data_IF_793732354901
#
_entry.id   IF_793732354901
#
_cell.length_a   1.000
_cell.length_b   1.000
_cell.length_c   1.000
_cell.angle_alpha   90.00
_cell.angle_beta   90.00
_cell.angle_gamma   90.00
#
_symmetry.space_group_name_H-M   'P 1'
#
loop_
_entity.id
_entity.type
_entity.pdbx_description
1 polymer ?
#
# COMPACT_ATOMS: atom_id res chain seq x y z
N UNK A 1 -25.34 -4.62 -36.53
CA UNK A 1 -24.69 -3.17 -37.28
C UNK A 1 -23.89 -3.64 -37.89
N UNK A 2 -23.10 -2.55 -39.07
CA UNK A 2 -21.52 -2.46 -39.61
C UNK A 2 -20.72 -2.24 -38.60
N UNK A 3 -19.49 -2.68 -38.10
CA UNK A 3 -18.62 -2.84 -37.15
C UNK A 3 -17.82 -1.40 -37.87
N UNK A 4 -17.54 -0.60 -36.69
CA UNK A 4 -16.86 1.22 -37.29
C UNK A 4 -15.52 0.79 -36.71
N UNK A 5 -14.85 1.04 -37.92
CA UNK A 5 -13.27 0.95 -38.00
C UNK A 5 -12.83 2.40 -37.74
N UNK A 6 -11.62 2.22 -37.14
CA UNK A 6 -10.69 3.52 -37.00
C UNK A 6 -10.67 4.11 -35.79
N UNK A 7 -11.82 3.81 -35.13
CA UNK A 7 -12.15 4.73 -33.70
C UNK A 7 -11.16 5.32 -32.73
N UNK A 8 -11.03 6.41 -32.14
CA UNK A 8 -9.70 6.68 -31.53
C UNK A 8 -10.12 5.98 -30.26
N UNK A 9 -8.67 5.27 -29.80
CA UNK A 9 -8.98 5.04 -27.94
C UNK A 9 -9.15 5.93 -27.28
N UNK A 10 -10.50 5.65 -26.32
CA UNK A 10 -10.81 6.52 -25.41
C UNK A 10 -11.11 5.67 -23.98
N UNK A 11 -10.98 6.14 -22.77
CA UNK A 11 -12.10 5.66 -22.17
C UNK A 11 -13.23 6.35 -21.44
N UNK A 12 -14.19 5.87 -21.24
CA UNK A 12 -15.49 6.43 -20.85
C UNK A 12 -15.65 5.39 -19.57
N UNK A 13 -16.09 6.55 -18.81
CA UNK A 13 -16.67 6.09 -16.63
C UNK A 13 -18.06 6.01 -17.03
N UNK A 14 -18.00 4.93 -15.76
CA UNK A 14 -19.57 4.30 -16.06
C UNK A 14 -20.09 4.66 -14.31
N UNK A 15 -21.07 4.49 -13.81
CA UNK A 15 -22.14 4.42 -12.55
C UNK A 15 -21.25 3.69 -11.74
N UNK A 16 -20.26 2.54 -12.10
CA UNK A 16 -20.03 1.83 -11.23
C UNK A 16 -18.74 2.29 -11.04
N UNK A 17 -18.18 2.40 -9.63
CA UNK A 17 -16.82 3.29 -9.49
C UNK A 17 -15.85 2.21 -9.83
N UNK A 18 -15.01 2.26 -10.69
CA UNK A 18 -13.50 1.50 -11.30
C UNK A 18 -13.82 0.74 -12.65
N UNK A 19 -15.30 0.79 -13.13
CA UNK A 19 -15.54 0.20 -14.33
C UNK A 19 -15.49 1.27 -15.48
N UNK A 20 -14.87 0.59 -16.09
CA UNK A 20 -14.90 1.87 -17.40
C UNK A 20 -14.00 0.74 -18.97
N UNK A 21 -15.36 1.65 -19.57
CA UNK A 21 -15.41 0.96 -20.83
C UNK A 21 -15.05 2.14 -22.16
N UNK A 22 -14.38 1.13 -23.03
CA UNK A 22 -13.04 1.56 -23.28
C UNK A 22 -13.61 1.68 -25.33
N UNK A 23 -13.29 2.21 -25.82
CA UNK A 23 -13.68 2.11 -27.21
C UNK A 23 -12.12 1.60 -27.75
N UNK A 24 -12.18 0.98 -28.73
CA UNK A 24 -10.72 0.64 -29.52
C UNK A 24 -10.56 0.69 -30.29
N UNK A 25 -8.94 0.90 -31.19
CA UNK A 25 -9.14 0.76 -32.40
C UNK A 25 -8.88 0.48 -33.24
N UNK A 26 -10.00 -0.46 -34.46
CA UNK A 26 -10.00 -1.68 -35.31
C UNK A 26 -10.05 -0.86 -36.59
N UNK A 27 -8.38 -1.66 -37.14
CA UNK A 27 -8.04 -1.53 -38.40
C UNK A 27 -8.79 -2.56 -39.53
N UNK A 28 -9.68 -2.35 -39.79
CA UNK A 28 -10.52 -2.99 -41.42
C UNK A 28 -9.51 -2.58 -42.87
N UNK A 29 -9.36 -3.92 -43.23
CA UNK A 29 -8.61 -4.14 -44.93
C UNK A 29 -9.11 -4.86 -45.66
N UNK A 30 -8.63 -4.99 -46.92
CA UNK A 30 -9.70 -6.81 -47.33
C UNK A 30 -9.29 -7.88 -47.22
N UNK A 31 -8.47 -8.21 -46.08
CA UNK A 31 -8.51 -9.28 -45.30
C UNK A 31 -9.15 -9.70 -44.38
N UNK A 32 -9.64 -8.65 -43.83
CA UNK A 32 -10.74 -8.73 -42.31
C UNK A 32 -10.28 -7.09 -41.64
N UNK A 33 -10.02 -7.64 -40.41
CA UNK A 33 -9.53 -6.52 -39.12
C UNK A 33 -8.74 -7.25 -38.31
N UNK A 34 -7.91 -5.83 -38.24
CA UNK A 34 -6.78 -6.06 -37.05
C UNK A 34 -7.26 -5.74 -35.59
N UNK A 35 -6.93 -5.40 -34.54
CA UNK A 35 -7.13 -4.57 -33.50
C UNK A 35 -5.86 -5.00 -32.19
N UNK A 36 -5.11 -4.25 -31.75
CA UNK A 36 -4.56 -4.51 -30.67
C UNK A 36 -5.49 -4.46 -29.38
N UNK A 37 -5.88 -5.57 -29.23
CA UNK A 37 -6.88 -6.23 -28.16
C UNK A 37 -6.34 -5.51 -27.19
N UNK A 38 -5.07 -5.68 -26.28
CA UNK A 38 -4.50 -4.99 -24.93
C UNK A 38 -3.67 -4.69 -25.23
N UNK A 39 -2.91 -3.32 -24.96
CA UNK A 39 -1.33 -2.84 -24.92
C UNK A 39 -1.40 -1.96 -23.43
N UNK A 40 -0.09 -1.91 -22.56
CA UNK A 40 -0.37 -2.11 -21.66
C UNK A 40 -0.46 -0.35 -21.32
N UNK A 41 0.56 0.36 -21.94
CA UNK A 41 1.36 1.75 -22.08
C UNK A 41 0.59 2.71 -22.65
N UNK A 42 -0.46 2.55 -23.77
CA UNK A 42 -1.35 3.11 -24.01
C UNK A 42 -2.97 2.90 -23.28
N UNK A 43 -3.10 1.78 -22.74
CA UNK A 43 -4.31 1.36 -21.52
C UNK A 43 -3.64 2.52 -20.07
N UNK A 44 -2.72 2.31 -20.02
CA UNK A 44 -2.20 2.92 -18.09
C UNK A 44 -2.23 4.42 -18.53
N UNK A 45 -1.90 5.08 -19.85
CA UNK A 45 -1.79 6.57 -20.00
C UNK A 45 -3.36 7.01 -20.31
N UNK A 46 -3.94 6.28 -20.74
CA UNK A 46 -5.36 6.78 -20.30
C UNK A 46 -6.24 6.56 -18.84
N UNK A 47 -5.19 6.01 -18.02
CA UNK A 47 -5.90 5.73 -16.94
C UNK A 47 -6.31 4.64 -15.98
N UNK A 48 -5.54 3.46 -16.88
CA UNK A 48 -6.12 2.60 -16.28
C UNK A 48 -5.46 1.68 -15.57
N UNK A 49 -5.89 1.24 -14.20
CA UNK A 49 -4.61 1.14 -13.07
C UNK A 49 -3.71 -0.14 -13.84
N UNK A 50 -2.71 -0.02 -13.63
CA UNK A 50 -1.87 -1.24 -14.01
C UNK A 50 -2.13 -2.70 -13.53
N UNK A 51 -3.03 -2.95 -13.59
CA UNK A 51 -3.12 -4.28 -12.79
C UNK A 51 -2.34 -5.79 -13.57
N UNK A 52 -1.58 -5.95 -14.39
CA UNK A 52 -0.46 -6.63 -14.43
C UNK A 52 -1.04 -7.76 -15.15
N UNK A 53 -1.79 -8.37 -16.07
CA UNK A 53 -2.68 -9.62 -16.48
C UNK A 53 -1.85 -10.59 -16.45
N UNK A 54 -1.73 -12.44 -16.13
CA UNK A 54 -0.94 -13.35 -16.40
C UNK A 54 -2.12 -14.07 -16.52
N UNK A 55 -3.22 -13.98 -17.32
CA UNK A 55 -3.75 -14.89 -17.75
C UNK A 55 -4.86 -14.40 -18.67
N UNK A 56 -4.98 -15.02 -20.05
CA UNK A 56 -5.94 -14.28 -21.15
C UNK A 56 -6.74 -15.86 -21.58
N UNK A 57 -7.75 -15.39 -21.65
CA UNK A 57 -9.06 -16.51 -21.35
C UNK A 57 -9.99 -16.51 -22.64
N UNK A 58 -10.51 -17.31 -23.35
CA UNK A 58 -11.46 -17.67 -24.39
C UNK A 58 -12.47 -18.33 -24.46
N UNK A 59 -13.77 -17.57 -24.20
CA UNK A 59 -14.77 -18.21 -24.46
C UNK A 59 -15.50 -17.93 -25.84
N UNK A 60 -15.40 -19.41 -26.51
CA UNK A 60 -16.47 -19.83 -27.74
C UNK A 60 -17.64 -20.00 -27.67
N UNK A 61 -18.97 -19.15 -28.63
CA UNK A 61 -20.19 -19.51 -27.88
C UNK A 61 -20.83 -19.48 -29.71
N UNK A 62 -21.81 -20.42 -30.09
CA UNK A 62 -21.46 -21.22 -31.21
C UNK A 62 -22.96 -20.36 -31.45
N UNK A 63 -24.01 -19.76 -30.84
CA UNK A 63 -25.03 -19.25 -31.16
C UNK A 63 -25.94 -18.19 -30.01
N UNK A 64 -26.66 -17.59 -30.45
CA UNK A 64 -26.83 -16.49 -30.27
C UNK A 64 -28.04 -16.67 -29.03
N UNK A 65 -27.68 -16.06 -27.62
CA UNK A 65 -28.71 -16.28 -26.69
C UNK A 65 -28.12 -16.98 -25.46
N UNK A 66 -26.70 -17.33 -25.58
CA UNK A 66 -25.88 -17.87 -24.93
C UNK A 66 -25.12 -16.87 -23.69
N UNK A 67 -26.36 -17.19 -22.28
CA UNK A 67 -26.00 -16.25 -21.41
C UNK A 67 -25.20 -17.07 -20.08
N UNK A 68 -24.27 -16.09 -19.54
CA UNK A 68 -23.13 -16.20 -18.44
C UNK A 68 -23.34 -15.40 -17.31
N UNK A 69 -23.68 -15.79 -16.22
CA UNK A 69 -23.86 -15.70 -14.81
C UNK A 69 -23.44 -14.26 -13.88
N UNK A 70 -24.11 -13.40 -13.43
CA UNK A 70 -23.30 -12.52 -12.94
C UNK A 70 -22.51 -13.28 -11.40
N UNK A 71 -21.36 -12.76 -12.33
CA UNK A 71 -20.10 -13.22 -10.98
C UNK A 71 -18.90 -12.26 -10.54
N UNK A 72 -18.90 -11.92 -9.60
CA UNK A 72 -18.01 -11.03 -8.51
C UNK A 72 -16.80 -11.91 -8.62
N UNK A 73 -15.93 -11.58 -9.14
CA UNK A 73 -14.57 -12.90 -9.09
C UNK A 73 -13.45 -11.65 -8.38
N UNK A 74 -12.33 -12.49 -7.34
CA UNK A 74 -11.84 -11.91 -6.56
C UNK A 74 -10.59 -11.25 -6.85
N UNK A 75 -10.52 -10.59 -8.29
CA UNK A 75 -9.80 -10.37 -9.37
C UNK A 75 -10.33 -9.14 -10.58
N UNK A 76 -9.22 -8.32 -11.04
CA UNK A 76 -9.59 -7.64 -12.41
C UNK A 76 -9.64 -8.54 -13.03
N UNK A 77 -10.47 -7.74 -14.19
CA UNK A 77 -10.75 -8.66 -15.50
C UNK A 77 -10.69 -7.15 -16.59
N UNK A 78 -9.90 -7.38 -17.96
CA UNK A 78 -10.27 -7.12 -18.72
C UNK A 78 -10.93 -7.79 -20.01
N UNK A 79 -11.84 -6.95 -20.58
CA UNK A 79 -12.70 -7.62 -21.36
C UNK A 79 -13.38 -7.08 -23.09
N UNK A 80 -12.84 -8.20 -23.87
CA UNK A 80 -13.26 -8.04 -25.11
C UNK A 80 -13.89 -8.56 -25.92
N UNK A 81 -14.32 -8.39 -27.18
CA UNK A 81 -14.76 -8.99 -28.04
C UNK A 81 -14.23 -9.81 -29.68
N UNK A 82 -13.48 -11.35 -29.58
CA UNK A 82 -13.09 -11.36 -30.85
C UNK A 82 -13.56 -11.38 -31.78
N UNK A 83 -14.76 -11.48 -32.14
CA UNK A 83 -16.18 -11.39 -33.01
C UNK A 83 -17.32 -11.92 -32.34
N UNK A 84 -18.10 -10.93 -33.42
CA UNK A 84 -19.99 -11.33 -32.76
C UNK A 84 -19.95 -9.56 -32.35
N UNK A 85 -21.22 -10.38 -31.26
CA UNK A 85 -21.32 -8.89 -30.31
C UNK A 85 -22.22 -9.66 -28.84
N UNK A 86 -21.41 -9.15 -27.91
CA UNK A 86 -22.68 -9.36 -26.68
C UNK A 86 -23.24 -8.17 -26.00
N UNK A 87 -24.35 -8.65 -25.32
CA UNK A 87 -24.86 -7.27 -24.11
C UNK A 87 -24.52 -7.69 -23.20
N UNK A 88 -23.27 -6.88 -22.65
CA UNK A 88 -22.76 -7.03 -20.97
C UNK A 88 -23.65 -6.25 -19.72
N UNK A 89 -23.83 -7.12 -19.03
CA UNK A 89 -24.05 -6.41 -17.48
C UNK A 89 -23.42 -6.67 -16.25
N UNK A 90 -23.11 -5.34 -15.90
CA UNK A 90 -22.46 -5.52 -14.71
C UNK A 90 -23.08 -4.82 -13.57
N UNK A 91 -22.59 -5.60 -12.32
CA UNK A 91 -23.32 -5.40 -11.18
C UNK A 91 -22.12 -5.14 -10.13
N UNK A 92 -22.36 -4.09 -8.96
CA UNK A 92 -21.58 -4.31 -8.10
C UNK A 92 -21.81 -4.59 -7.21
N UNK A 93 -20.77 -5.60 -6.81
CA UNK A 93 -21.40 -6.42 -5.25
C UNK A 93 -20.26 -6.61 -4.30
N UNK A 94 -19.36 -5.30 -4.35
CA UNK A 94 -19.05 -5.17 -3.06
C UNK A 94 -19.45 -4.41 -2.07
N UNK A 95 -18.83 -4.69 -1.17
CA UNK A 95 -19.29 -3.40 0.00
C UNK A 95 -18.88 -2.45 -0.27
N UNK A 96 -20.32 -1.33 0.42
CA UNK A 96 -20.21 -0.17 0.41
C UNK A 96 -21.29 0.63 -0.46
N UNK A 97 -21.36 1.94 -0.53
CA UNK A 97 -22.47 3.24 -1.10
C UNK A 97 -22.88 2.69 -2.56
N UNK A 98 -22.37 2.10 -3.32
CA UNK A 98 -22.27 1.52 -4.27
C UNK A 98 -23.27 0.06 -5.07
N UNK A 99 -23.15 -0.90 -3.64
CA UNK A 99 -23.59 -2.39 -3.52
C UNK A 99 -24.95 -1.83 -4.67
N UNK A 100 -25.03 -2.74 -5.38
CA UNK A 100 -26.16 -3.37 -6.32
C UNK A 100 -26.30 -2.46 -7.41
N UNK A 101 -25.36 -1.43 -7.87
CA UNK A 101 -25.51 -0.06 -8.63
C UNK A 101 -25.32 -1.50 -10.28
N UNK A 102 -26.30 -0.76 -11.09
CA UNK A 102 -25.94 -1.73 -12.43
C UNK A 102 -25.58 -1.15 -13.64
N UNK A 103 -24.52 -1.73 -14.53
CA UNK A 103 -24.15 -0.93 -15.74
C UNK A 103 -24.50 -2.03 -16.96
N UNK A 104 -24.98 -2.00 -18.10
CA UNK A 104 -25.53 -2.62 -18.96
C UNK A 104 -24.65 -1.83 -20.44
N UNK A 105 -24.09 -2.46 -21.27
CA UNK A 105 -23.70 -1.78 -22.70
C UNK A 105 -23.81 -3.08 -23.71
N UNK A 106 -23.71 -3.42 -25.16
CA UNK A 106 -23.60 -3.52 -26.00
C UNK A 106 -21.84 -3.32 -26.19
N UNK A 107 -21.31 -4.81 -26.16
CA UNK A 107 -20.08 -5.01 -26.92
C UNK A 107 -19.70 -5.26 -28.21
N UNK A 108 -19.00 -4.70 -29.20
CA UNK A 108 -18.31 -5.78 -30.34
C UNK A 108 -17.19 -5.51 -30.34
N UNK A 109 -16.32 -5.87 -31.76
CA UNK A 109 -14.72 -5.53 -31.66
C UNK A 109 -14.03 -4.33 -31.46
N UNK A 110 -14.64 -3.49 -31.40
CA UNK A 110 -13.97 -1.87 -31.24
C UNK A 110 -14.38 -1.64 -30.00
N UNK A 111 -14.88 -2.79 -28.61
CA UNK A 111 -15.18 -2.01 -27.70
C UNK A 111 -14.37 -3.22 -26.68
N UNK A 112 -14.00 -2.60 -25.28
CA UNK A 112 -13.63 -3.71 -24.30
C UNK A 112 -14.12 -2.92 -22.83
N UNK A 113 -13.87 -3.56 -22.09
CA UNK A 113 -14.06 -2.99 -20.46
C UNK A 113 -13.14 -3.80 -19.55
N UNK A 114 -12.89 -2.81 -18.47
CA UNK A 114 -12.34 -3.09 -17.18
C UNK A 114 -13.41 -3.35 -16.66
N UNK A 115 -13.10 -4.65 -15.89
CA UNK A 115 -13.74 -4.54 -14.34
C UNK A 115 -13.00 -5.03 -13.13
N UNK A 116 -12.87 -4.21 -11.58
CA UNK A 116 -12.34 -4.11 -11.11
C UNK A 116 -13.50 -5.49 -9.70
N UNK A 117 -11.80 -6.33 -8.92
CA UNK A 117 -12.44 -6.80 -8.23
C UNK A 117 -13.84 -7.02 -7.27
N UNK A 118 -14.21 -7.70 -7.71
CA UNK A 118 -15.89 -7.55 -6.69
C UNK A 118 -17.10 -7.21 -7.60
N UNK A 119 -17.08 -6.29 -8.73
CA UNK A 119 -17.95 -6.13 -9.56
C UNK A 119 -18.53 -7.60 -10.73
N UNK A 120 -19.42 -7.90 -10.11
CA UNK A 120 -20.24 -9.15 -10.82
C UNK A 120 -20.51 -8.82 -12.73
N UNK A 121 -20.01 -9.84 -13.18
CA UNK A 121 -19.88 -9.37 -14.47
C UNK A 121 -20.64 -10.55 -15.38
N UNK A 122 -21.42 -10.18 -16.03
CA UNK A 122 -22.58 -11.12 -16.84
C UNK A 122 -22.21 -10.95 -18.70
N UNK A 123 -22.91 -11.83 -19.43
CA UNK A 123 -22.92 -11.27 -20.66
C UNK A 123 -23.97 -12.26 -21.76
N UNK A 124 -24.92 -12.21 -22.17
CA UNK A 124 -25.65 -12.70 -23.26
C UNK A 124 -24.99 -12.97 -25.01
N UNK A 125 -24.82 -13.75 -25.46
CA UNK A 125 -24.36 -13.54 -27.21
C UNK A 125 -25.45 -12.96 -27.92
N UNK A 126 -25.36 -11.75 -28.60
CA UNK A 126 -26.67 -11.16 -29.39
C UNK A 126 -26.44 -11.83 -31.21
N UNK A 127 -24.75 -12.39 -31.37
CA UNK A 127 -24.23 -13.54 -32.65
C UNK A 127 -24.33 -14.60 -32.64
N UNK A 128 -24.75 -15.70 -33.19
CA UNK A 128 -23.82 -16.48 -33.75
C UNK A 128 -22.34 -16.45 -33.60
N UNK A 129 -21.68 -17.61 -33.46
CA UNK A 129 -20.11 -17.69 -32.98
C UNK A 129 -19.53 -16.48 -33.05
N UNK A 130 -19.87 -15.77 -31.65
CA UNK A 130 -19.36 -15.28 -31.05
C UNK A 130 -18.24 -15.51 -29.85
N UNK A 131 -17.12 -14.72 -30.04
CA UNK A 131 -15.44 -14.83 -29.21
C UNK A 131 -15.99 -14.35 -28.75
N UNK A 132 -15.91 -14.65 -27.13
CA UNK A 132 -15.51 -13.34 -25.97
C UNK A 132 -13.98 -13.58 -25.24
N UNK A 133 -13.27 -12.69 -25.04
CA UNK A 133 -12.05 -12.87 -24.36
C UNK A 133 -11.38 -11.98 -23.58
N UNK A 134 -11.02 -12.46 -22.37
CA UNK A 134 -10.94 -11.47 -21.23
C UNK A 134 -9.48 -12.21 -20.47
N UNK A 135 -8.80 -10.89 -20.20
CA UNK A 135 -7.53 -10.50 -19.01
C UNK A 135 -8.36 -10.67 -18.00
N UNK A 136 -6.90 -11.62 -16.55
CA UNK A 136 -6.93 -11.36 -15.33
C UNK A 136 -5.81 -11.00 -14.87
N UNK A 137 -5.77 -11.01 -13.60
CA UNK A 137 -4.08 -10.46 -13.03
C UNK A 137 -4.22 -11.26 -11.71
N UNK A 138 -5.09 -12.20 -11.93
CA UNK A 138 -4.66 -13.64 -11.13
C UNK A 138 -5.20 -14.84 -11.48
N UNK A 139 -4.39 -16.04 -11.00
CA UNK A 139 -5.33 -17.42 -11.29
C UNK A 139 -6.26 -17.69 -11.01
N UNK A 140 -6.89 -18.76 -11.81
CA UNK A 140 -8.70 -19.67 -11.28
C UNK A 140 -7.76 -20.66 -10.47
N UNK A 141 -8.33 -20.72 -9.85
CA UNK A 141 -8.51 -21.95 -8.86
C UNK A 141 -9.28 -22.66 -8.60
N UNK A 142 -9.86 -23.74 -7.89
CA UNK A 142 -11.42 -24.30 -7.57
C UNK A 142 -11.46 -24.06 -6.91
N UNK A 143 -10.47 -23.67 -5.39
CA UNK A 143 -10.57 -22.93 -4.10
C UNK A 143 -11.20 -21.84 -4.06
N UNK A 144 -10.53 -20.86 -5.13
CA UNK A 144 -11.22 -19.25 -5.52
C UNK A 144 -12.94 -19.34 -5.49
N UNK A 145 -13.46 -19.88 -6.02
CA UNK A 145 -14.63 -20.11 -5.91
C UNK A 145 -15.72 -20.35 -4.38
N UNK A 146 -15.11 -20.14 -3.61
CA UNK A 146 -15.78 -20.00 -2.19
C UNK A 146 -15.53 -18.94 -2.16
N UNK A 147 -14.60 -17.81 -2.43
CA UNK A 147 -14.84 -16.50 -2.74
C UNK A 147 -15.36 -15.45 -3.12
N UNK A 148 -16.42 -15.98 -4.18
CA UNK A 148 -17.19 -15.54 -5.42
C UNK A 148 -18.93 -14.90 -4.75
N UNK A 149 -18.72 -13.73 -4.57
CA UNK A 149 -19.77 -13.60 -4.82
C UNK A 149 -20.79 -13.55 -5.88
N UNK A 150 -22.02 -13.87 -5.89
CA UNK A 150 -23.02 -14.56 -7.20
C UNK A 150 -24.18 -13.23 -6.80
N UNK A 151 -24.47 -13.32 -8.46
CA UNK A 151 -26.03 -12.37 -8.19
C UNK A 151 -27.01 -13.49 -9.18
N UNK A 152 -28.32 -13.55 -9.11
CA UNK A 152 -29.56 -14.44 -10.12
C UNK A 152 -29.05 -13.44 -11.51
N UNK A 153 -29.61 -14.18 -12.74
CA UNK A 153 -29.52 -13.15 -13.56
C UNK A 153 -30.93 -12.48 -13.75
N UNK A 154 -32.07 -13.24 -13.26
CA UNK A 154 -33.42 -12.88 -13.39
C UNK A 154 -33.52 -12.09 -11.63
N UNK A 155 -33.09 -11.40 -11.21
CA UNK A 155 -32.67 -10.77 -9.61
C UNK A 155 -33.77 -9.24 -10.40
N UNK A 156 -34.96 -9.44 -9.31
CA UNK A 156 -35.39 -8.41 -9.93
C UNK A 156 -35.39 -6.87 -9.47
N UNK A 157 -34.56 -6.53 -8.09
CA UNK A 157 -33.60 -5.14 -7.85
C UNK A 157 -32.48 -4.58 -8.97
N UNK A 158 -31.61 -5.61 -9.28
CA UNK A 158 -30.83 -5.47 -10.55
C UNK A 158 -31.74 -5.03 -11.91
N UNK A 159 -32.86 -5.76 -11.88
CA UNK A 159 -33.76 -5.50 -12.98
C UNK A 159 -33.18 -5.26 -14.52
N UNK A 160 -32.12 -6.19 -14.48
CA UNK A 160 -31.41 -6.15 -16.19
C UNK A 160 -32.41 -6.52 -17.35
N UNK A 161 -31.96 -5.72 -18.34
CA UNK A 161 -33.17 -5.70 -19.64
C UNK A 161 -32.19 -6.64 -20.47
N UNK A 162 -32.08 -7.93 -20.00
CA UNK A 162 -31.85 -8.67 -21.49
C UNK A 162 -32.45 -8.74 -22.70
N UNK A 163 -31.82 -8.46 -23.88
CA UNK A 163 -32.04 -7.97 -25.42
C UNK A 163 -32.96 -9.70 -25.77
N UNK A 164 -32.77 -10.83 -25.13
CA UNK A 164 -33.22 -12.50 -25.44
C UNK A 164 -33.92 -12.56 -24.23
N UNK A 165 -34.97 -12.81 -23.84
CA UNK A 165 -35.54 -13.31 -22.56
C UNK A 165 -34.80 -14.49 -22.47
N UNK A 166 -34.80 -14.33 -20.73
CA UNK A 166 -33.96 -15.04 -19.86
C UNK A 166 -34.30 -16.91 -20.29
N UNK A 167 -35.98 -16.90 -20.45
CA UNK A 167 -36.49 -18.09 -20.87
C UNK A 167 -36.32 -18.67 -22.07
N UNK A 168 -35.48 -17.91 -23.11
CA UNK A 168 -35.18 -18.48 -24.12
C UNK A 168 -33.67 -18.63 -24.48
N UNK A 169 -32.76 -17.73 -23.45
CA UNK A 169 -31.45 -17.60 -23.39
C UNK A 169 -30.85 -19.56 -23.07
N UNK A 170 -29.97 -19.40 -23.45
CA UNK A 170 -28.54 -20.75 -22.90
C UNK A 170 -28.12 -20.70 -22.00
N UNK A 171 -28.55 -20.79 -20.82
CA UNK A 171 -28.26 -20.63 -19.07
C UNK A 171 -27.58 -21.88 -18.83
N UNK A 172 -26.67 -21.82 -17.62
CA UNK A 172 -26.47 -23.00 -16.95
C UNK A 172 -27.30 -23.23 -15.69
N UNK A 173 -27.09 -24.25 -15.04
CA UNK A 173 -28.28 -24.63 -13.91
C UNK A 173 -27.30 -24.34 -12.71
N UNK A 174 -26.04 -24.04 -12.67
CA UNK A 174 -25.31 -23.33 -11.56
C UNK A 174 -25.94 -21.79 -11.49
N UNK A 175 -26.01 -20.60 -12.64
CA UNK A 175 -26.51 -19.55 -13.08
C UNK A 175 -27.87 -19.09 -12.72
N UNK A 176 -28.37 -20.53 -12.58
CA UNK A 176 -30.38 -20.26 -12.43
C UNK A 176 -30.01 -20.03 -10.76
N UNK A 177 -29.44 -21.03 -10.07
CA UNK A 177 -29.65 -21.14 -8.73
C UNK A 177 -28.76 -20.20 -7.86
N UNK A 178 -28.34 -19.19 -8.51
CA UNK A 178 -27.31 -18.23 -8.15
C UNK A 178 -28.56 -17.31 -6.91
N UNK A 179 -28.30 -16.97 -5.54
CA UNK A 179 -28.78 -16.35 -4.75
C UNK A 179 -29.49 -14.30 -5.28
N UNK A 180 -30.61 -13.85 -4.67
CA UNK A 180 -30.95 -12.71 -5.21
C UNK A 180 -30.17 -11.57 -4.52
N UNK A 181 -30.76 -10.35 -4.44
CA UNK A 181 -29.59 -9.40 -4.08
C UNK A 181 -29.47 -9.33 -3.03
N UNK A 182 -31.04 -9.69 -2.01
CA UNK A 182 -31.32 -9.80 -0.88
C UNK A 182 -30.48 -10.74 0.51
N UNK A 183 -29.99 -11.79 -0.22
CA UNK A 183 -28.99 -12.73 0.25
C UNK A 183 -27.88 -12.62 -0.39
N UNK A 184 -27.58 -11.62 -0.97
CA UNK A 184 -25.77 -11.70 -1.91
C UNK A 184 -25.04 -11.41 -0.37
N UNK A 185 -24.32 -11.97 0.23
CA UNK A 185 -22.79 -11.29 0.97
C UNK A 185 -21.83 -10.85 0.49
N UNK A 186 -21.98 -9.55 0.44
CA UNK A 186 -20.48 -8.59 -0.69
C UNK A 186 -19.21 -8.61 -0.46
N UNK A 187 -19.10 -8.82 -1.80
CA UNK A 187 -17.30 -8.86 -0.78
C UNK A 187 -16.40 -8.03 -0.62
N UNK A 188 -15.68 -7.90 0.30
CA UNK A 188 -15.33 -6.83 1.47
C UNK A 188 -14.74 -6.45 0.75
N UNK A 189 -13.65 -5.53 1.51
CA UNK A 189 -12.69 -4.83 0.78
C UNK A 189 -11.24 -5.70 1.26
N UNK A 190 -10.13 -5.22 0.52
CA UNK A 190 -8.78 -6.06 0.82
C UNK A 190 -8.40 -5.21 1.85
N UNK A 191 -7.83 -6.31 2.82
CA UNK A 191 -7.15 -5.54 3.88
C UNK A 191 -5.64 -5.11 3.64
N UNK A 192 -5.61 -4.18 4.65
CA UNK A 192 -3.82 -3.54 5.05
C UNK A 192 -3.32 -4.64 6.26
N UNK A 193 -1.96 -4.99 5.91
CA UNK A 193 -1.07 -5.96 7.05
C UNK A 193 -0.40 -5.11 7.57
N UNK A 194 -0.39 -4.89 8.38
CA UNK A 194 0.33 -4.12 9.74
C UNK A 194 1.46 -5.11 10.46
N UNK A 195 2.97 -5.13 9.96
CA UNK A 195 4.25 -5.98 10.50
C UNK A 195 4.92 -5.49 11.43
N UNK A 196 5.28 -6.09 12.57
CA UNK A 196 5.78 -5.33 13.76
C UNK A 196 5.15 -4.39 14.70
N UNK A 197 3.49 -5.38 14.95
CA UNK A 197 2.48 -4.32 15.11
C UNK A 197 2.99 -3.43 16.86
N UNK A 198 4.12 -4.31 17.55
CA UNK A 198 4.34 -4.25 18.84
C UNK A 198 5.25 -3.53 19.31
N UNK A 199 5.63 -3.03 18.12
CA UNK A 199 6.90 -1.53 18.05
C UNK A 199 6.39 -0.31 18.49
N UNK A 200 7.06 0.99 18.48
CA UNK A 200 6.48 1.98 18.95
C UNK A 200 5.66 2.84 17.74
N UNK A 201 5.67 2.55 16.83
CA UNK A 201 4.88 2.56 15.38
C UNK A 201 3.88 1.58 14.95
N UNK A 202 4.07 0.47 15.06
CA UNK A 202 3.09 -0.81 15.27
C UNK A 202 1.54 -0.21 16.23
N UNK A 203 2.26 0.26 17.41
CA UNK A 203 1.44 0.29 18.30
C UNK A 203 0.81 2.25 18.01
N UNK A 204 1.54 3.02 17.40
CA UNK A 204 0.73 4.07 16.76
C UNK A 204 -0.40 3.97 15.22
N UNK A 205 0.22 3.34 14.90
CA UNK A 205 -0.56 2.71 13.33
C UNK A 205 -1.72 2.10 14.38
N UNK A 206 -1.80 1.17 15.42
CA UNK A 206 -2.65 0.97 15.80
C UNK A 206 -3.90 1.96 16.79
N UNK A 207 -3.50 2.76 16.93
CA UNK A 207 -4.27 3.84 17.33
C UNK A 207 -5.12 4.48 16.23
N UNK A 208 -3.99 4.96 15.23
CA UNK A 208 -4.39 5.56 13.93
C UNK A 208 -5.51 4.77 13.06
N UNK A 209 -5.47 3.55 13.01
CA UNK A 209 -6.99 2.72 12.54
C UNK A 209 -7.69 2.31 13.20
N UNK A 210 -7.72 2.87 14.75
CA UNK A 210 -8.96 2.54 15.79
C UNK A 210 -10.33 2.21 15.56
N UNK A 211 -11.01 1.07 15.62
CA UNK A 211 -12.33 1.02 14.95
C UNK A 211 -12.03 0.20 13.13
N UNK A 212 -11.05 0.40 12.59
CA UNK A 212 -11.16 -0.12 11.16
C UNK A 212 -10.76 -1.86 11.49
N UNK A 213 -11.86 -2.32 10.62
CA UNK A 213 -11.42 -3.67 11.17
C UNK A 213 -11.09 -4.58 9.20
N UNK A 214 -10.80 -3.66 8.63
CA UNK A 214 -10.09 -3.85 7.01
C UNK A 214 -8.09 -3.55 7.73
N UNK A 215 -8.16 -3.38 8.96
CA UNK A 215 -6.62 -3.38 9.14
C UNK A 215 -6.11 -4.54 9.74
N UNK A 216 -5.51 -5.42 9.67
CA UNK A 216 -4.78 -6.84 10.35
C UNK A 216 -3.62 -6.01 10.65
N UNK A 217 -3.25 -6.38 12.53
CA UNK A 217 -1.81 -6.10 12.87
C UNK A 217 -1.65 -7.17 13.52
N UNK A 218 -0.09 -7.45 12.97
CA UNK A 218 0.76 -8.85 13.12
C UNK A 218 1.90 -8.53 14.16
N UNK A 219 2.01 -9.05 15.21
CA UNK A 219 3.20 -9.00 16.08
C UNK A 219 3.96 -9.86 15.65
N UNK A 220 5.49 -10.33 15.90
CA UNK A 220 6.33 -11.10 15.37
C UNK A 220 5.87 -12.84 15.53
N UNK A 221 4.73 -12.65 17.14
CA UNK A 221 4.72 -14.62 17.00
C UNK A 221 3.86 -14.51 15.75
N UNK A 222 3.17 -13.57 15.06
CA UNK A 222 2.41 -13.84 13.87
C UNK A 222 2.40 -14.23 12.71
N UNK A 223 3.50 -13.18 12.59
CA UNK A 223 3.93 -13.24 11.22
C UNK A 223 5.39 -12.57 11.56
N UNK A 224 6.60 -13.70 11.78
CA UNK A 224 7.82 -13.58 11.76
C UNK A 224 8.44 -13.33 10.00
N UNK A 225 8.76 -12.04 9.98
CA UNK A 225 9.47 -11.93 8.24
C UNK A 225 10.55 -13.10 7.84
N UNK A 226 10.81 -13.44 8.95
CA UNK A 226 12.31 -14.54 8.38
C UNK A 226 11.44 -15.67 8.17
N UNK A 227 10.38 -16.07 8.90
CA UNK A 227 9.82 -17.56 8.39
C UNK A 227 9.25 -17.69 7.16
N UNK A 228 8.93 -18.53 6.11
CA UNK A 228 8.44 -18.78 4.75
C UNK A 228 6.87 -19.50 5.20
N UNK A 229 6.94 -19.97 6.74
CA UNK A 229 5.44 -20.66 6.39
C UNK A 229 4.68 -19.13 6.93
N UNK A 230 4.99 -18.05 7.62
CA UNK A 230 4.41 -16.92 7.48
C UNK A 230 3.71 -15.95 5.97
N UNK A 231 4.20 -16.70 5.03
CA UNK A 231 3.76 -16.44 3.85
C UNK A 231 3.24 -17.14 3.32
N UNK A 232 3.42 -18.86 2.92
CA UNK A 232 2.85 -19.12 2.47
C UNK A 232 1.18 -19.96 3.05
N UNK A 233 1.26 -19.91 4.36
CA UNK A 233 -0.13 -19.54 5.20
C UNK A 233 -1.15 -18.63 4.82
N UNK A 234 -0.79 -17.84 4.36
CA UNK A 234 -1.60 -16.14 4.62
C UNK A 234 -2.57 -16.13 2.63
N UNK A 235 -3.24 -15.83 2.48
CA UNK A 235 -4.52 -15.39 1.29
C UNK A 235 -4.16 -14.07 1.11
N UNK A 236 -2.67 -13.68 0.47
CA UNK A 236 -2.94 -12.57 -0.21
C UNK A 236 -3.60 -11.88 -1.08
N UNK A 237 -4.54 -12.48 -1.55
CA UNK A 237 -5.79 -11.96 -2.15
C UNK A 237 -6.62 -11.08 -1.74
N UNK A 238 -6.34 -11.23 -0.10
CA UNK A 238 -7.60 -10.78 0.69
C UNK A 238 -6.65 -9.61 1.08
N UNK A 239 -5.70 -8.92 0.68
CA UNK A 239 -4.41 -7.64 1.30
C UNK A 239 -4.48 -7.06 -0.34
N UNK A 240 -4.48 -5.23 0.09
CA UNK A 240 -4.28 -4.73 -0.77
C UNK A 240 -3.05 -3.97 -0.26
N UNK A 241 -2.35 -3.81 0.93
CA UNK A 241 -1.07 -3.31 1.67
C UNK A 241 -0.56 -3.96 2.39
N UNK A 242 0.71 -4.25 2.74
CA UNK A 242 1.59 -4.47 3.85
C UNK A 242 2.49 -3.30 4.16
N UNK A 243 1.98 -2.82 5.19
CA UNK A 243 2.71 -1.93 6.52
C UNK A 243 4.07 -2.57 7.30
N UNK A 244 5.44 -2.43 7.10
CA UNK A 244 6.82 -3.15 7.56
C UNK A 244 6.93 -1.62 8.04
N UNK A 245 6.68 -1.79 9.26
CA UNK A 245 6.76 -0.83 10.80
C UNK A 245 8.09 -2.11 11.64
N UNK A 246 8.51 -3.37 11.29
CA UNK A 246 9.56 -4.06 12.01
C UNK A 246 10.76 -4.25 11.57
N UNK A 247 12.17 -3.91 12.01
CA UNK A 247 12.92 -3.39 12.14
C UNK A 247 14.03 -4.32 12.94
N UNK A 248 15.20 -4.28 13.12
CA UNK A 248 16.30 -4.43 13.75
C UNK A 248 16.78 -3.11 14.15
N UNK A 249 16.75 -2.54 15.24
CA UNK A 249 16.97 -1.05 15.93
C UNK A 249 18.14 -0.91 16.60
N UNK A 250 18.55 -2.02 17.44
CA UNK A 250 19.72 -2.01 18.38
C UNK A 250 21.34 -1.90 17.63
N UNK A 251 21.37 0.25 17.28
CA UNK A 251 22.48 0.16 16.46
C UNK A 251 23.38 -0.10 16.52
N UNK A 252 24.15 0.18 18.26
CA UNK A 252 24.98 -0.34 18.24
C UNK A 252 25.52 -1.94 18.87
N UNK A 253 24.61 -2.41 18.84
CA UNK A 253 24.51 -3.80 19.07
C UNK A 253 24.80 -4.43 17.41
N UNK A 254 23.81 -4.08 16.35
CA UNK A 254 24.52 -4.17 14.94
C UNK A 254 25.98 -4.55 14.68
N UNK A 255 26.69 -3.50 15.06
CA UNK A 255 28.42 -3.55 15.24
C UNK A 255 28.81 -5.39 15.76
N UNK A 256 28.35 -6.12 16.34
CA UNK A 256 28.83 -7.37 16.54
C UNK A 256 28.59 -8.00 15.76
N UNK A 257 29.37 -9.17 16.15
CA UNK A 257 29.51 -10.57 14.81
C UNK A 257 27.95 -11.01 15.03
N UNK A 258 27.20 -11.38 16.16
CA UNK A 258 26.11 -11.75 16.08
C UNK A 258 24.51 -10.43 15.52
N UNK A 259 24.88 -9.46 15.61
CA UNK A 259 24.32 -7.94 15.45
C UNK A 259 24.16 -7.74 14.02
N UNK A 260 25.68 -7.69 13.41
CA UNK A 260 26.10 -7.94 11.82
C UNK A 260 24.93 -8.95 11.17
N UNK A 261 24.67 -10.34 11.56
CA UNK A 261 23.68 -11.42 10.96
C UNK A 261 22.71 -11.18 10.69
N UNK A 262 22.11 -10.76 12.46
CA UNK A 262 20.61 -10.13 12.86
C UNK A 262 20.01 -8.95 11.42
N UNK A 263 20.79 -8.02 11.40
CA UNK A 263 20.46 -6.35 11.28
C UNK A 263 20.34 -6.99 9.41
N UNK A 264 21.39 -8.00 8.87
CA UNK A 264 21.09 -8.35 7.31
C UNK A 264 20.16 -9.10 7.39
N UNK A 265 19.71 -9.87 8.73
CA UNK A 265 18.14 -11.12 8.21
C UNK A 265 17.04 -10.30 8.45
N UNK A 266 16.80 -9.16 9.05
CA UNK A 266 15.87 -8.99 9.11
C UNK A 266 15.52 -7.46 8.28
N UNK A 267 16.72 -6.62 7.89
CA UNK A 267 16.38 -5.71 7.69
C UNK A 267 16.99 -5.51 6.22
N UNK A 268 16.92 -6.72 5.42
CA UNK A 268 17.16 -6.87 3.79
C UNK A 268 16.88 -8.35 3.73
N UNK A 269 16.92 -9.18 4.12
CA UNK A 269 16.86 -10.64 3.45
C UNK A 269 15.28 -10.69 3.72
N UNK A 270 14.62 -10.41 5.02
CA UNK A 270 13.04 -10.10 5.22
C UNK A 270 12.74 -9.15 4.54
N UNK A 271 13.53 -7.90 4.23
CA UNK A 271 12.44 -6.98 3.42
C UNK A 271 12.24 -7.26 2.08
N UNK A 272 13.57 -8.64 1.59
CA UNK A 272 12.94 -8.87 0.07
C UNK A 272 12.08 -9.83 -0.03
N UNK A 273 11.87 -10.82 0.66
CA UNK A 273 10.56 -11.66 1.40
C UNK A 273 9.38 -10.64 0.87
N UNK A 274 9.17 -9.55 1.78
CA UNK A 274 8.09 -8.63 1.75
C UNK A 274 8.24 -7.82 0.47
N UNK A 275 9.23 -7.64 -0.39
CA UNK A 275 9.24 -6.73 -1.74
C UNK A 275 8.92 -7.67 -2.88
N UNK A 276 9.33 -8.94 -2.48
CA UNK A 276 8.55 -10.29 -3.86
C UNK A 276 7.51 -10.44 -3.51
N UNK A 277 6.81 -10.39 -2.28
CA UNK A 277 5.29 -10.77 -2.04
C UNK A 277 4.90 -9.69 -2.44
N UNK A 278 4.87 -8.63 -2.38
CA UNK A 278 4.30 -7.30 -2.79
C UNK A 278 4.40 -7.01 -4.27
N UNK A 279 5.58 -7.44 -5.17
CA UNK A 279 5.36 -7.85 -6.54
C UNK A 279 4.53 -8.63 -7.07
N UNK A 280 4.13 -9.96 -6.44
CA UNK A 280 3.65 -11.08 -6.71
C UNK A 280 2.15 -10.64 -7.26
N UNK A 281 1.81 -10.45 -5.92
CA UNK A 281 0.32 -9.99 -5.66
C UNK A 281 -0.32 -8.75 -5.79
N UNK A 282 0.70 -7.92 -6.35
CA UNK A 282 0.34 -6.66 -6.39
C UNK A 282 -0.06 -5.73 -5.49
N UNK A 283 0.62 -5.65 -4.71
CA UNK A 283 0.56 -5.01 -3.39
C UNK A 283 0.99 -4.06 -2.53
N UNK A 284 0.77 -2.66 -2.23
CA UNK A 284 1.20 -1.36 -2.33
C UNK A 284 2.07 -1.87 -0.36
N UNK A 285 3.76 -1.54 -0.93
CA UNK A 285 4.51 -2.05 0.46
C UNK A 285 5.11 -0.48 0.81
N UNK A 286 4.52 -0.38 1.67
CA UNK A 286 5.01 1.03 3.14
C UNK A 286 6.15 0.35 3.44
N UNK A 287 7.08 0.62 3.81
CA UNK A 287 8.86 0.25 3.92
C UNK A 287 9.14 1.65 5.47
N UNK A 288 9.45 1.16 6.58
CA UNK A 288 9.89 2.21 7.10
C UNK A 288 11.48 2.38 7.50
N UNK A 289 11.99 3.00 6.56
CA UNK A 289 13.65 3.31 6.59
C UNK A 289 14.20 4.74 7.82
N UNK A 290 15.52 4.77 7.77
CA UNK A 290 16.02 5.82 8.45
C UNK A 290 17.41 6.94 7.42
N UNK A 291 16.99 7.97 8.38
CA UNK A 291 18.13 9.19 8.13
C UNK A 291 19.51 8.47 8.30
N UNK A 292 20.13 6.96 8.70
CA UNK A 292 21.11 6.80 8.73
C UNK A 292 21.47 5.94 7.66
N UNK A 293 20.64 6.14 6.65
CA UNK A 293 21.71 6.21 4.70
C UNK A 293 22.05 6.84 4.34
N UNK A 294 22.67 8.04 5.37
CA UNK A 294 23.31 8.90 5.25
C UNK A 294 24.55 9.41 5.84
N UNK A 295 25.45 9.82 5.40
CA UNK A 295 26.69 9.97 6.77
C UNK A 295 26.94 11.29 7.20
N UNK A 296 25.72 12.21 6.99
CA UNK A 296 25.50 12.91 7.76
C UNK A 296 26.21 14.34 7.18
N UNK A 297 27.14 14.25 5.88
CA UNK A 297 28.00 15.22 6.29
C UNK A 297 27.29 16.76 5.12
N UNK A 298 25.82 16.91 5.18
CA UNK A 298 25.30 17.60 4.15
C UNK A 298 24.60 18.34 5.59
N UNK A 299 24.29 19.85 4.73
CA UNK A 299 23.37 20.30 5.82
C UNK A 299 21.94 19.89 5.75
N UNK A 300 21.34 19.55 4.82
CA UNK A 300 19.98 18.91 4.79
C UNK A 300 20.11 17.85 3.68
N UNK A 301 18.91 16.97 4.27
CA UNK A 301 19.08 15.87 3.32
C UNK A 301 17.58 14.95 2.67
N UNK A 302 17.78 14.84 1.06
CA UNK A 302 16.89 14.68 0.53
C UNK A 302 16.42 13.50 -0.11
N UNK A 303 15.26 13.43 -0.80
CA UNK A 303 15.33 11.65 -0.85
C UNK A 303 15.93 11.30 -2.37
N UNK A 304 16.67 11.63 -3.19
CA UNK A 304 17.26 11.41 -3.84
C UNK A 304 18.74 11.66 -3.82
N UNK A 305 19.15 11.90 -2.44
CA UNK A 305 20.69 11.68 -2.25
C UNK A 305 21.39 10.55 -2.18
N UNK A 306 22.40 10.23 -2.61
CA UNK A 306 22.95 9.07 -2.49
C UNK A 306 23.43 8.34 -1.38
N UNK A 307 23.17 6.86 -0.98
CA UNK A 307 23.21 6.32 0.42
C UNK A 307 25.35 6.25 0.64
N UNK A 308 25.02 6.77 1.97
CA UNK A 308 26.64 7.44 1.92
C UNK A 308 26.41 6.47 3.55
N UNK A 309 25.78 5.52 4.48
CA UNK A 309 25.70 4.65 5.97
C UNK A 309 27.17 4.38 6.32
N UNK A 310 27.63 5.19 7.59
CA UNK A 310 28.39 5.26 8.31
C UNK A 310 28.53 3.66 8.75
N UNK A 311 27.74 2.95 9.35
CA UNK A 311 28.05 1.83 9.92
C UNK A 311 26.29 0.69 9.49
N UNK A 312 26.78 -0.65 10.28
CA UNK A 312 26.05 -1.89 10.00
C UNK A 312 24.54 -1.55 9.73
N UNK A 313 24.07 -0.78 10.89
CA UNK A 313 22.36 -0.70 10.78
C UNK A 313 22.48 0.54 9.78
N UNK A 314 22.98 1.65 9.61
CA UNK A 314 22.60 2.41 8.02
C UNK A 314 22.71 1.80 7.36
N UNK A 315 23.98 0.95 6.72
CA UNK A 315 24.17 0.02 5.55
C UNK A 315 22.55 -0.86 5.59
N UNK A 316 22.47 -1.80 6.02
CA UNK A 316 21.10 -2.36 5.75
C UNK A 316 20.33 -1.87 5.97
N UNK A 317 19.84 -0.63 6.28
CA UNK A 317 18.69 0.13 6.14
C UNK A 317 18.78 0.79 4.82
N UNK A 318 19.92 1.25 3.97
CA UNK A 318 20.38 1.03 2.82
C UNK A 318 20.09 0.49 1.90
N UNK A 319 20.81 -1.08 1.94
CA UNK A 319 20.14 -1.91 1.50
C UNK A 319 18.62 -2.40 0.93
N UNK A 320 18.19 -2.12 2.64
CA UNK A 320 16.12 -2.45 2.23
C UNK A 320 15.76 -1.22 1.46
N UNK A 321 16.04 -0.10 1.80
CA UNK A 321 15.39 1.04 0.66
C UNK A 321 15.58 0.19 -0.76
N UNK A 322 17.08 0.03 -1.00
CA UNK A 322 17.01 -0.25 -2.37
C UNK A 322 16.31 -1.49 -2.65
N UNK A 323 15.74 -2.48 -1.91
CA UNK A 323 15.29 -3.73 -2.47
C UNK A 323 14.06 -3.25 -2.59
N UNK A 324 13.46 -2.54 -1.49
CA UNK A 324 11.85 -1.65 -1.94
C UNK A 324 11.49 -0.86 -3.27
N UNK A 325 12.45 -0.04 -3.65
CA UNK A 325 12.45 0.69 -4.49
C UNK A 325 12.10 0.13 -6.09
N UNK A 326 12.48 -1.23 -6.00
CA UNK A 326 11.92 -1.65 -7.17
C UNK A 326 10.54 -2.40 -7.56
N UNK A 327 9.96 -2.39 -6.20
CA UNK A 327 8.63 -2.66 -5.88
C UNK A 327 7.15 -1.41 -7.05
N UNK A 328 6.86 -1.68 -7.90
CA UNK A 328 5.77 -0.86 -8.51
C UNK A 328 5.19 0.27 -7.37
N UNK A 329 5.00 -0.34 -6.11
CA UNK A 329 3.86 0.09 -5.86
C UNK A 329 4.52 0.50 -4.01
N UNK A 330 5.08 1.11 -4.32
CA UNK A 330 5.81 1.57 -2.48
C UNK A 330 6.09 2.54 -2.01
N UNK A 331 5.81 3.11 -0.65
CA UNK A 331 6.26 4.29 0.09
C UNK A 331 6.98 3.97 0.99
N UNK A 332 8.53 4.42 0.56
CA UNK A 332 9.63 4.49 1.46
C UNK A 332 9.49 5.85 2.08
N UNK A 333 9.46 5.57 3.69
CA UNK A 333 8.98 6.30 4.37
C UNK A 333 10.72 6.28 5.63
N UNK A 334 11.40 7.30 5.35
CA UNK A 334 12.31 7.46 6.01
C UNK A 334 12.47 8.72 7.06
N UNK A 335 12.43 7.92 8.57
CA UNK A 335 12.08 8.66 9.21
C UNK A 335 13.68 9.19 10.21
N UNK A 336 13.53 9.57 11.28
CA UNK A 336 14.78 10.08 12.53
C UNK A 336 14.29 10.45 13.75
N UNK A 337 15.31 9.75 14.53
CA UNK A 337 14.87 10.65 16.34
C UNK A 337 13.53 9.52 16.74
N UNK A 338 13.20 8.40 16.34
CA UNK A 338 12.02 8.05 16.50
C UNK A 338 11.08 7.97 18.13
N UNK A 339 10.13 8.84 17.97
CA UNK A 339 9.49 9.02 19.65
C UNK A 339 7.75 8.66 20.14
N UNK A 340 7.98 7.27 20.43
CA UNK A 340 6.68 6.63 20.57
C UNK A 340 6.65 5.99 21.94
N UNK A 341 5.58 4.95 22.10
CA UNK A 341 5.51 4.34 23.22
C UNK A 341 6.50 2.72 23.50
N UNK A 342 7.35 3.45 24.51
CA UNK A 342 8.17 2.41 25.27
C UNK A 342 9.16 3.37 25.48
N UNK A 343 10.35 2.53 25.66
CA UNK A 343 11.53 3.22 26.22
C UNK A 343 12.16 3.93 25.31
N UNK A 344 12.32 5.85 25.42
CA UNK A 344 12.93 6.58 24.38
C UNK A 344 13.60 7.92 25.27
N UNK A 345 14.30 8.43 24.30
CA UNK A 345 15.44 9.48 24.83
C UNK A 345 14.59 10.62 25.56
N UNK A 346 13.20 11.10 25.50
CA UNK A 346 12.36 12.19 25.63
C UNK A 346 12.05 11.51 26.94
N UNK A 347 11.76 10.31 27.60
CA UNK A 347 10.91 9.66 28.88
C UNK A 347 12.54 9.72 29.20
N UNK A 348 13.84 8.87 29.33
CA UNK A 348 14.79 9.11 29.91
C UNK A 348 15.14 10.19 30.51
N UNK A 349 15.28 11.46 29.41
CA UNK A 349 15.88 12.53 29.75
C UNK A 349 14.69 13.24 30.77
N UNK A 350 13.56 12.90 30.63
CA UNK A 350 12.30 13.59 31.75
C UNK A 350 12.69 13.06 33.08
N UNK A 351 12.57 11.85 33.58
CA UNK A 351 12.84 10.78 34.63
C UNK A 351 14.37 11.22 35.38
N UNK A 352 15.54 11.77 34.47
CA UNK A 352 16.49 12.13 34.79
C UNK A 352 16.42 12.97 35.12
N UNK A 353 15.64 14.70 34.84
CA UNK A 353 15.05 15.69 35.07
C UNK A 353 14.38 15.55 36.83
N UNK A 354 13.62 14.85 37.00
CA UNK A 354 12.80 14.10 38.44
C UNK A 354 13.82 14.16 39.16
N UNK A 355 15.10 13.63 39.02
CA UNK A 355 15.93 12.31 39.68
C UNK A 355 16.58 13.34 40.03
N UNK A 356 16.84 14.53 39.37
CA UNK A 356 17.88 15.59 40.07
C UNK A 356 19.17 15.52 39.16
N UNK A 357 19.29 14.70 38.42
CA UNK A 357 20.92 14.02 37.65
C UNK A 357 21.08 15.10 36.50
N UNK A 358 22.38 15.33 36.71
CA UNK A 358 23.21 16.33 35.61
C UNK A 358 23.87 15.82 34.98
N UNK A 359 23.57 15.17 33.42
CA UNK A 359 23.87 14.47 32.36
C UNK A 359 24.72 15.52 30.84
N UNK A 360 25.87 14.32 31.04
CA UNK A 360 26.62 14.68 29.64
C UNK A 360 25.45 14.29 28.46
N UNK A 361 25.45 15.08 27.68
CA UNK A 361 24.68 14.41 26.37
C UNK A 361 25.43 15.36 24.89
N UNK A 362 25.23 14.33 23.67
CA UNK A 362 26.10 14.50 22.53
C UNK A 362 25.62 15.80 22.18
N UNK A 363 26.07 16.77 21.72
CA UNK A 363 25.69 18.13 21.00
C UNK A 363 26.43 18.58 19.70
N UNK A 364 26.97 17.45 18.93
CA UNK A 364 27.39 17.79 17.52
C UNK A 364 27.11 16.67 16.72
N UNK A 365 25.92 15.75 17.28
CA UNK A 365 24.89 15.24 16.34
C UNK A 365 23.43 16.06 16.25
N UNK A 366 23.18 15.86 15.23
CA UNK A 366 22.07 16.95 15.19
C UNK A 366 21.17 16.12 14.54
N UNK A 367 19.56 17.01 14.41
CA UNK A 367 18.42 16.10 13.77
C UNK A 367 16.71 16.68 14.35
N UNK A 368 16.31 15.92 13.79
CA UNK A 368 14.65 16.29 14.15
C UNK A 368 13.83 15.09 15.30
N UNK A 369 13.46 14.84 15.87
CA UNK A 369 12.26 14.04 16.87
C UNK A 369 10.92 14.16 15.62
N UNK A 370 11.05 12.54 15.50
CA UNK A 370 9.85 12.17 14.75
C UNK A 370 8.66 11.06 15.50
N UNK A 371 7.78 11.74 16.58
CA UNK A 371 7.02 11.13 16.89
C UNK A 371 6.09 9.91 16.26
N UNK A 372 5.53 8.72 16.57
CA UNK A 372 5.31 7.53 15.98
C UNK A 372 3.85 8.24 15.88
N UNK A 373 2.97 9.08 16.56
CA UNK A 373 1.66 9.34 16.27
C UNK A 373 1.76 10.14 14.65
N UNK A 374 2.55 11.04 14.29
CA UNK A 374 2.51 11.79 13.14
C UNK A 374 3.36 10.76 11.98
N UNK A 375 4.43 10.10 12.42
CA UNK A 375 4.86 9.02 11.00
C UNK A 375 3.62 8.26 10.94
N UNK A 376 2.72 7.93 11.65
CA UNK A 376 1.77 6.99 11.59
C UNK A 376 0.55 7.90 10.99
N UNK A 377 0.25 8.84 10.82
CA UNK A 377 -0.85 9.91 10.33
C UNK A 377 -0.49 10.11 8.41
N UNK A 378 1.10 10.13 8.57
CA UNK A 378 1.75 10.53 7.77
C UNK A 378 1.53 9.03 6.45
N UNK A 379 1.52 8.12 7.11
CA UNK A 379 1.80 6.60 6.34
C UNK A 379 0.15 6.46 6.03
N UNK A 380 -0.84 6.67 6.50
CA UNK A 380 -2.15 7.17 6.20
C UNK A 380 -3.03 8.02 5.62
N UNK A 381 -1.98 8.76 5.91
CA UNK A 381 -2.29 10.44 4.47
C UNK A 381 -1.90 9.61 2.83
N UNK A 382 -0.46 8.80 3.02
CA UNK A 382 -0.21 8.42 1.80
C UNK A 382 -0.99 6.93 1.16
N UNK A 383 -1.96 6.70 1.67
CA UNK A 383 -2.31 5.06 1.93
C UNK A 383 -3.99 5.75 0.85
N UNK A 384 -4.39 7.29 2.13
CA UNK A 384 -5.56 7.45 2.03
C UNK A 384 -5.75 8.34 0.57
N UNK A 385 -4.71 8.78 -0.03
CA UNK A 385 -4.67 10.11 -0.46
C UNK A 385 -3.97 9.58 -2.30
N UNK A 386 -3.74 10.88 -2.92
CA UNK A 386 -3.24 10.28 -4.27
C UNK A 386 -1.62 10.91 -4.51
N UNK A 387 -0.78 10.59 -3.27
CA UNK A 387 0.42 10.72 -3.42
C UNK A 387 0.91 9.86 -4.49
N UNK A 388 1.94 10.03 -5.23
CA UNK A 388 3.01 9.25 -6.10
C UNK A 388 3.82 8.01 -5.25
N UNK A 389 3.68 7.04 -5.55
CA UNK A 389 4.58 5.78 -5.10
C UNK A 389 6.26 6.26 -5.15
N UNK A 390 6.85 6.20 -3.76
CA UNK A 390 8.29 6.86 -4.18
C UNK A 390 8.78 6.56 -2.80
N UNK A 391 9.96 7.41 -2.42
CA UNK A 391 10.70 7.55 -1.45
C UNK A 391 10.15 8.89 -0.26
N UNK A 392 10.02 8.91 0.16
CA UNK A 392 9.64 10.56 0.99
C UNK A 392 10.28 10.26 3.00
N UNK A 393 10.47 11.58 3.11
CA UNK A 393 12.04 12.10 3.89
C UNK A 393 10.43 12.26 4.86
N UNK A 394 10.69 11.82 6.45
CA UNK A 394 9.51 12.46 7.02
C UNK A 394 9.83 12.43 8.60
N UNK A 395 10.19 13.75 8.89
CA UNK A 395 10.40 14.29 10.60
C UNK A 395 9.05 14.43 11.04
N UNK A 396 8.96 15.44 12.09
CA UNK A 396 8.75 16.83 12.81
C UNK A 396 9.34 17.68 12.64
N UNK A 397 8.45 18.64 11.77
CA UNK A 397 9.07 20.21 11.76
C UNK A 397 9.78 21.08 12.73
N UNK A 398 10.22 22.19 11.90
CA UNK A 398 11.08 22.69 13.31
C UNK A 398 12.43 22.75 13.12
N UNK A 399 13.17 23.34 13.81
CA UNK A 399 14.95 24.03 13.48
C UNK A 399 15.68 22.21 14.00
N UNK A 400 16.58 22.30 12.94
CA UNK A 400 16.95 21.29 13.35
C UNK A 400 17.91 21.40 14.99
N UNK A 401 17.91 20.25 15.64
CA UNK A 401 18.65 20.64 17.08
C UNK A 401 19.50 19.56 17.25
N UNK A 402 20.72 19.84 17.94
CA UNK A 402 21.40 18.69 18.83
C UNK A 402 20.54 17.94 20.05
N UNK A 403 20.81 16.80 20.28
CA UNK A 403 20.63 16.01 21.39
C UNK A 403 20.49 16.60 22.95
N UNK A 404 21.57 17.63 22.86
CA UNK A 404 21.68 18.19 23.87
C UNK A 404 20.87 19.48 24.16
N UNK A 405 20.48 20.03 23.15
CA UNK A 405 19.63 21.32 22.74
C UNK A 405 18.09 20.24 23.32
N UNK A 406 17.63 19.15 22.83
CA UNK A 406 16.42 18.75 22.91
C UNK A 406 16.68 18.07 24.65
N UNK A 407 17.51 17.73 25.32
CA UNK A 407 17.71 17.20 26.36
C UNK A 407 17.37 18.67 27.42
N UNK A 408 18.15 19.45 27.12
CA UNK A 408 17.76 20.94 27.94
C UNK A 408 16.22 21.24 28.04
N UNK A 409 16.11 21.02 26.47
CA UNK A 409 14.25 21.68 26.28
C UNK A 409 12.67 20.44 27.08
N UNK A 410 13.46 19.46 26.83
CA UNK A 410 13.24 18.42 28.07
C UNK A 410 12.93 18.73 29.71
N UNK A 411 14.36 19.21 30.12
CA UNK A 411 14.53 19.21 31.32
C UNK A 411 13.99 20.74 31.92
N UNK A 412 14.01 21.42 30.91
CA UNK A 412 12.95 23.18 31.44
C UNK A 412 11.57 22.50 31.10
N UNK A 413 11.10 21.67 30.58
CA UNK A 413 9.38 21.86 30.21
C UNK A 413 9.21 20.33 31.60
N UNK A 414 9.99 19.99 32.11
CA UNK A 414 9.93 18.97 33.35
C UNK A 414 10.46 20.04 34.58
N UNK A 415 10.48 21.41 34.40
CA UNK A 415 10.83 21.85 36.12
C UNK A 415 11.84 21.73 36.12
N UNK A 416 13.15 21.25 35.15
CA UNK A 416 14.39 21.22 35.82
C UNK A 416 15.11 22.63 34.84
N UNK A 417 16.24 23.35 35.44
CA UNK A 417 17.60 24.11 34.64
C UNK A 417 17.93 23.39 33.68
N UNK A 418 17.87 24.32 32.17
CA UNK A 418 18.45 23.91 30.84
C UNK A 418 19.80 23.41 31.03
N UNK A 419 20.75 24.70 32.11
CA UNK A 419 21.57 24.55 32.36
C UNK A 419 22.23 23.10 33.02
N UNK A 420 21.82 22.36 33.41
CA UNK A 420 21.42 21.00 34.41
C UNK A 420 22.23 20.07 33.23
N UNK A 421 22.34 20.53 31.61
CA UNK A 421 22.48 19.30 31.05
C UNK A 421 23.38 20.15 30.22
N UNK A 422 25.39 19.35 30.07
CA UNK A 422 26.62 19.44 29.68
C UNK A 422 26.02 19.14 28.21
N UNK A 423 26.65 19.70 27.40
CA UNK A 423 26.53 19.38 25.99
C UNK A 423 28.08 19.23 25.61
N UNK A 424 28.89 17.41 25.50
CA UNK A 424 29.61 17.10 25.12
C UNK A 424 30.01 16.43 23.07
N UNK A 425 31.19 16.51 22.94
CA UNK A 425 31.31 15.77 21.82
C UNK A 425 31.45 14.76 21.37
N UNK A 426 30.78 14.33 20.49
CA UNK A 426 30.82 13.03 19.93
C UNK A 426 31.41 12.06 20.28
N UNK A 427 33.16 12.84 20.03
CA UNK A 427 34.35 11.72 20.61
C UNK A 427 34.47 11.89 21.89
N UNK A 428 34.07 12.81 22.47
CA UNK A 428 34.31 12.42 23.89
C UNK A 428 33.05 11.53 24.97
N UNK A 429 31.57 11.18 24.22
CA UNK A 429 30.82 10.97 24.53
C UNK A 429 31.22 9.57 24.56
N UNK A 430 31.91 8.54 23.57
CA UNK A 430 32.23 7.41 22.92
C UNK A 430 33.70 6.60 23.11
N UNK A 431 34.15 8.11 23.54
CA UNK A 431 35.86 7.74 24.24
C UNK A 431 36.68 6.35 24.50
N UNK A 432 35.71 5.69 25.46
CA UNK A 432 36.09 4.62 25.97
C UNK A 432 34.94 3.31 25.90
N UNK A 433 34.21 3.38 25.05
CA UNK A 433 32.94 2.86 24.58
C UNK A 433 32.96 2.50 22.74
N UNK A 434 33.18 1.43 22.55
CA UNK A 434 32.63 0.50 21.54
C UNK A 434 31.11 1.06 21.30
N UNK A 435 31.31 2.37 19.87
CA UNK A 435 29.84 2.42 19.36
C UNK A 435 29.93 2.58 18.37
N UNK A 436 28.69 1.93 17.43
CA UNK A 436 28.58 2.27 16.21
C UNK A 436 28.91 3.77 15.52
N UNK A 437 29.22 4.04 14.57
CA UNK A 437 29.19 5.61 13.82
C UNK A 437 27.92 5.77 13.50
N UNK A 438 27.92 7.57 13.92
CA UNK A 438 26.57 8.13 14.17
C UNK A 438 26.71 8.98 12.84
N UNK A 439 25.98 9.66 11.94
CA UNK A 439 25.95 10.80 11.63
C UNK A 439 25.99 11.89 12.46
N UNK A 440 26.60 13.41 11.99
CA UNK A 440 26.65 14.29 12.78
C UNK A 440 25.58 15.39 12.35
N UNK A 441 24.89 15.11 11.14
CA UNK A 441 23.55 15.40 10.78
C UNK A 441 22.71 14.57 10.14
N UNK A 442 21.13 15.00 10.98
CA UNK A 442 20.31 13.79 10.07
C UNK A 442 19.61 14.79 10.25
N UNK A 443 19.64 15.90 9.17
CA UNK A 443 18.47 17.20 8.84
C UNK A 443 17.46 16.32 7.91
N UNK A 444 16.69 15.82 7.48
CA UNK A 444 15.75 15.38 6.94
C UNK A 444 14.99 16.84 5.79
N UNK A 445 15.42 17.09 4.56
CA UNK A 445 14.21 17.57 4.09
C UNK A 445 13.06 16.71 3.60
N UNK A 446 11.88 17.81 3.76
CA UNK A 446 10.71 18.11 4.12
C UNK A 446 9.81 18.24 2.72
N UNK A 447 10.50 19.17 2.15
CA UNK A 447 9.65 19.88 1.12
C UNK A 447 8.50 18.69 0.14
N UNK A 448 9.38 17.36 0.35
CA UNK A 448 8.25 16.56 -0.71
C UNK A 448 6.99 16.00 0.33
N UNK A 449 7.28 15.07 1.48
CA UNK A 449 6.48 15.49 2.42
C UNK A 449 4.90 16.48 2.28
N UNK A 450 5.69 17.44 2.43
CA UNK A 450 4.74 18.68 2.61
C UNK A 450 4.11 19.00 1.12
N UNK A 451 4.65 19.06 0.00
CA UNK A 451 4.05 18.67 -1.07
C UNK A 451 2.68 17.72 -1.19
N UNK A 452 2.91 17.06 -0.42
CA UNK A 452 1.43 15.58 -0.93
C UNK A 452 0.08 16.54 0.00
N UNK A 453 0.33 17.92 0.54
CA UNK A 453 -0.99 18.44 1.40
C UNK A 453 -1.12 18.25 2.76
N UNK A 454 0.57 16.96 2.98
CA UNK A 454 0.19 16.75 4.98
C UNK A 454 0.73 17.79 5.91
N UNK A 455 -0.02 17.86 7.00
CA UNK A 455 0.62 19.51 8.20
C UNK A 455 1.92 18.51 8.26
N UNK A 456 2.93 19.29 8.40
CA UNK A 456 4.45 18.51 9.70
C UNK A 456 3.85 19.51 10.64
N UNK A 457 3.96 18.66 11.75
CA UNK A 457 3.59 19.43 12.67
C UNK A 457 5.18 19.93 13.41
N UNK A 458 5.35 20.93 13.87
CA UNK A 458 6.69 21.11 14.63
C UNK A 458 7.30 19.98 16.09
N UNK A 459 8.32 20.06 15.75
CA UNK A 459 9.28 19.34 16.68
C UNK A 459 8.70 19.65 18.39
N UNK A 460 9.06 20.73 18.41
CA UNK A 460 8.80 21.14 19.69
C UNK A 460 7.64 21.59 20.17
N UNK A 461 6.57 21.97 19.55
CA UNK A 461 5.28 21.90 20.49
C UNK A 461 4.51 20.32 20.25
N UNK A 462 5.11 19.39 19.45
CA UNK A 462 4.97 17.70 19.42
C UNK A 462 5.41 17.12 21.05
N UNK A 463 6.60 17.73 21.46
CA UNK A 463 7.57 17.76 22.37
C UNK A 463 6.68 18.02 23.60
N UNK A 464 5.94 19.31 23.40
CA UNK A 464 5.71 19.73 24.24
C UNK A 464 4.30 19.11 24.86
N UNK A 465 3.12 18.77 24.12
CA UNK A 465 2.18 17.77 24.04
C UNK A 465 2.70 16.24 24.40
N UNK A 466 3.57 16.00 24.17
CA UNK A 466 4.22 14.63 24.34
C UNK A 466 4.27 14.47 26.14
N UNK A 467 5.07 15.40 26.74
CA UNK A 467 5.20 16.13 28.03
C UNK A 467 4.28 15.79 28.48
N UNK A 468 3.10 16.47 28.63
CA UNK A 468 2.11 17.07 28.93
C UNK A 468 1.55 15.75 29.60
N UNK A 469 1.07 14.84 28.46
CA UNK A 469 0.12 13.87 28.04
C UNK A 469 1.52 12.54 29.25
N UNK A 470 2.59 12.43 29.55
CA UNK A 470 3.21 11.63 30.42
C UNK A 470 2.97 12.17 31.38
N UNK A 471 3.32 13.61 32.42
CA UNK A 471 3.12 14.29 33.25
C UNK A 471 1.67 13.33 33.60
N UNK A 472 0.48 13.61 32.95
CA UNK A 472 -0.97 13.37 33.33
C UNK A 472 -1.30 11.67 33.43
N UNK A 473 -0.31 10.95 33.42
CA UNK A 473 -0.30 9.55 33.69
C UNK A 473 0.69 9.12 34.84
N UNK A 474 1.36 9.96 35.11
CA UNK A 474 1.89 10.00 36.34
C UNK A 474 1.58 10.30 37.90
#
# INVERSE_FOLDING_TARGET
MSLEFSKKLAAHQTPIPGVVLYDLPVHGDNRGWFKENWQREKMVALGLPDFRPVQNNISYNEKAGTTRGIHAEPWDKFISVATGRIFGAWVDLREGPSFGAVFTAELDPSQAIFIPRGVGNAFQTLEDNTAYTYLVNDHWSADAQGQYTFLNLADETAAIEWPIPLAQAELSDKDKAHPRMADVAPMPARKILVVGADGQLGKALRRTYDGDTTVEFASRAEFDLTSEASYTGRNWKNYSTIINAAAYTAVDAAETAEGRSASWSINVAAVAHLARTAVEHNLTLVHVSSDYVFDGTLDSHDEDESFTPLGVYGQTKAAGDAVVSVVPRHYIVRTSWVIGEGNNFVRTMASLARKGVKPSVVNDQKGRLSFTEDIAAFIRHLLDGDAAHGTYNFSNGGPVKSWADIAADVYEQSGAARADVTGITTAEYFKDKAAAPRPLNSGLDLAKARSTGFEVVDADQRLATYLKLENDKA
#
